data_IF_514443371988
#
_entry.id   IF_514443371988
#
_cell.length_a   1.000
_cell.length_b   1.000
_cell.length_c   1.000
_cell.angle_alpha   90.00
_cell.angle_beta   90.00
_cell.angle_gamma   90.00
#
_symmetry.space_group_name_H-M   'P 1'
#
loop_
_entity.id
_entity.type
_entity.pdbx_description
1 polymer ?
#
# COMPACT_ATOMS: atom_id res chain seq x y z
N UNK A 1 5.53 1.51 2.07
CA UNK A 1 5.30 1.42 1.13
C UNK A 1 5.49 2.89 0.99
N UNK A 2 6.01 3.52 -0.05
CA UNK A 2 6.33 5.00 -0.68
C UNK A 2 5.70 5.05 -1.74
N UNK A 3 5.76 6.43 -2.02
CA UNK A 3 4.91 7.30 -3.54
C UNK A 3 5.16 6.45 -4.46
N UNK A 4 6.95 6.71 -4.96
CA UNK A 4 7.83 6.41 -5.62
C UNK A 4 7.99 4.45 -5.37
N UNK A 5 7.34 3.56 -6.22
CA UNK A 5 7.84 2.42 -6.03
C UNK A 5 9.18 1.55 -5.50
N UNK A 6 9.87 2.51 -5.55
CA UNK A 6 11.37 2.25 -5.26
C UNK A 6 12.12 0.81 -5.10
N UNK A 7 11.85 0.18 -6.38
CA UNK A 7 12.15 -0.65 -6.93
C UNK A 7 13.76 -1.18 -7.84
N UNK A 8 14.60 -2.04 -7.26
CA UNK A 8 15.57 -2.63 -7.84
C UNK A 8 15.58 -2.46 -9.14
N UNK A 9 16.00 -1.55 -9.85
CA UNK A 9 15.86 -1.51 -11.19
C UNK A 9 16.32 -2.89 -12.16
N UNK A 10 17.32 -3.33 -11.36
CA UNK A 10 18.37 -4.31 -12.09
C UNK A 10 18.05 -5.91 -11.17
N UNK A 11 17.34 -5.83 -10.53
CA UNK A 11 16.67 -7.06 -10.26
C UNK A 11 15.22 -7.53 -10.71
N UNK A 12 15.00 -8.78 -10.98
CA UNK A 12 13.34 -9.00 -11.54
C UNK A 12 12.22 -9.11 -9.83
N UNK A 13 11.06 -8.97 -10.38
CA UNK A 13 9.82 -9.05 -9.22
C UNK A 13 10.28 -9.89 -8.07
N UNK A 14 10.45 -10.87 -8.28
CA UNK A 14 10.50 -12.05 -7.26
C UNK A 14 12.01 -11.73 -6.87
N UNK A 15 13.51 -11.20 -7.48
CA UNK A 15 14.38 -11.11 -6.63
C UNK A 15 14.51 -9.44 -5.55
N UNK A 16 13.40 -8.63 -6.04
CA UNK A 16 13.02 -7.42 -5.70
C UNK A 16 12.56 -7.91 -3.91
N UNK A 17 12.05 -9.05 -3.79
CA UNK A 17 10.88 -9.75 -2.64
C UNK A 17 11.89 -10.33 -1.88
N UNK A 18 12.53 -11.25 -2.50
CA UNK A 18 13.42 -11.84 -2.02
C UNK A 18 14.43 -11.59 -1.20
N UNK A 19 14.94 -10.40 -1.61
CA UNK A 19 16.46 -9.74 -1.08
C UNK A 19 16.75 -9.44 0.01
N UNK A 20 15.28 -8.99 0.77
CA UNK A 20 15.83 -8.60 2.68
C UNK A 20 15.69 -9.92 3.20
N UNK A 21 14.36 -10.79 2.76
CA UNK A 21 14.26 -12.29 3.45
C UNK A 21 15.42 -12.97 3.41
N UNK A 22 16.23 -13.10 2.45
CA UNK A 22 17.53 -13.82 2.45
C UNK A 22 18.61 -12.99 3.02
N UNK A 23 18.69 -12.16 3.55
CA UNK A 23 20.06 -10.98 3.61
C UNK A 23 19.66 -10.53 5.37
N UNK A 24 18.59 -10.42 5.58
CA UNK A 24 18.39 -9.77 6.68
C UNK A 24 17.59 -11.00 7.80
N UNK A 25 16.95 -11.96 7.38
CA UNK A 25 15.91 -12.87 8.02
C UNK A 25 16.97 -14.43 8.05
N UNK A 26 17.78 -14.75 6.93
CA UNK A 26 18.39 -15.45 7.00
C UNK A 26 17.81 -16.72 6.59
N UNK A 27 16.64 -16.51 5.62
CA UNK A 27 16.02 -17.48 4.82
C UNK A 27 17.05 -18.22 3.62
N UNK A 28 17.30 -18.85 3.52
CA UNK A 28 17.45 -20.15 2.44
C UNK A 28 16.65 -19.39 0.76
N UNK A 29 17.54 -19.32 -0.18
CA UNK A 29 17.22 -18.73 -1.39
C UNK A 29 16.15 -19.73 -1.85
N UNK A 30 15.53 -21.00 -1.39
CA UNK A 30 14.75 -21.87 -1.55
C UNK A 30 13.63 -20.88 -1.04
N UNK A 31 13.76 -21.00 0.01
CA UNK A 31 12.57 -20.32 1.19
C UNK A 31 12.17 -19.52 0.75
N UNK A 32 13.09 -18.46 0.62
CA UNK A 32 12.40 -17.02 0.12
C UNK A 32 11.90 -16.66 -1.06
N UNK A 33 12.33 -17.71 -2.15
CA UNK A 33 11.44 -18.42 -3.72
C UNK A 33 9.98 -18.40 -3.38
N UNK A 34 9.80 -19.67 -2.57
CA UNK A 34 8.72 -20.19 -2.75
C UNK A 34 7.63 -19.20 -1.77
N UNK A 35 8.08 -18.47 -0.58
CA UNK A 35 7.60 -17.31 -0.06
C UNK A 35 7.38 -16.46 -0.82
N UNK A 36 8.10 -15.65 -1.33
CA UNK A 36 7.68 -14.59 -2.75
C UNK A 36 7.32 -15.09 -3.60
N UNK A 37 7.03 -16.17 -4.43
CA UNK A 37 6.13 -16.60 -5.46
C UNK A 37 4.87 -16.19 -4.42
N UNK A 38 4.58 -16.78 -3.31
CA UNK A 38 3.21 -16.84 -3.02
C UNK A 38 2.76 -15.21 -2.30
N UNK A 39 3.64 -14.62 -2.49
CA UNK A 39 3.21 -12.87 -2.17
C UNK A 39 3.27 -12.41 -3.36
N UNK A 40 3.23 -13.01 -4.43
CA UNK A 40 3.25 -12.58 -5.65
C UNK A 40 1.97 -13.24 -6.42
N UNK A 41 1.43 -13.70 -6.28
CA UNK A 41 0.43 -14.54 -6.29
C UNK A 41 -0.93 -14.37 -5.61
N UNK A 42 -0.59 -13.71 -4.70
CA UNK A 42 -1.54 -12.86 -3.48
C UNK A 42 -1.63 -11.41 -4.12
N UNK A 43 -0.73 -10.92 -4.74
CA UNK A 43 -1.57 -9.27 -5.51
C UNK A 43 -1.24 -9.49 -7.11
N UNK A 44 -1.92 -10.87 -7.06
CA UNK A 44 -2.05 -10.99 -9.01
C UNK A 44 -0.67 -10.77 -9.61
N UNK A 45 0.20 -11.32 -9.39
CA UNK A 45 1.68 -11.07 -10.56
C UNK A 45 2.79 -12.27 -10.63
N UNK A 46 1.69 -12.87 -10.35
CA UNK A 46 2.54 -14.58 -10.03
C UNK A 46 3.22 -15.21 -11.30
N UNK A 47 2.94 -14.93 -12.94
CA UNK A 47 3.16 -14.61 -13.96
C UNK A 47 4.26 -13.21 -14.43
N UNK A 48 4.19 -12.63 -13.31
CA UNK A 48 5.45 -11.58 -13.82
C UNK A 48 6.73 -11.50 -13.01
N UNK A 49 7.32 -13.05 -11.63
CA UNK A 49 7.88 -13.13 -11.15
C UNK A 49 9.16 -12.68 -12.00
N UNK A 50 9.28 -12.68 -13.34
CA UNK A 50 10.84 -13.00 -13.72
C UNK A 50 10.85 -11.54 -14.11
N UNK A 51 9.53 -11.17 -14.48
CA UNK A 51 9.93 -9.22 -14.78
C UNK A 51 10.77 -8.53 -14.63
N UNK A 52 11.37 -7.24 -14.66
CA UNK A 52 12.47 -6.16 -14.53
C UNK A 52 11.12 -5.42 -14.48
N UNK A 53 11.48 -4.03 -13.34
CA UNK A 53 10.87 -3.16 -13.38
C UNK A 53 10.20 -2.10 -14.75
N UNK A 54 11.37 -2.29 -15.53
CA UNK A 54 10.83 -1.42 -16.54
C UNK A 54 9.76 -2.26 -17.64
N UNK A 55 9.04 -3.69 -17.33
CA UNK A 55 8.36 -4.34 -18.07
C UNK A 55 6.93 -4.21 -17.22
N UNK A 56 6.84 -3.97 -16.08
CA UNK A 56 5.49 -3.50 -15.15
C UNK A 56 5.28 -2.32 -15.61
N UNK A 57 3.56 -2.15 -15.45
CA UNK A 57 2.98 -1.24 -15.30
C UNK A 57 3.12 -0.56 -13.98
N UNK A 58 2.71 0.73 -13.39
CA UNK A 58 3.03 1.29 -12.22
C UNK A 58 2.34 0.64 -11.50
N UNK A 59 0.86 0.37 -11.32
CA UNK A 59 0.34 -0.44 -10.71
C UNK A 59 0.90 -1.84 -10.21
N UNK A 60 1.36 -2.39 -11.54
CA UNK A 60 2.22 -4.22 -11.30
C UNK A 60 3.48 -3.65 -10.13
N UNK A 61 4.30 -2.41 -10.19
CA UNK A 61 5.57 -1.88 -9.65
C UNK A 61 4.99 -1.90 -8.21
N UNK A 62 3.92 -1.37 -8.09
CA UNK A 62 3.62 -0.89 -6.63
C UNK A 62 3.14 -2.08 -5.89
N UNK A 63 2.30 -2.70 -6.45
CA UNK A 63 2.14 -4.20 -5.88
C UNK A 63 3.26 -5.48 -6.04
N UNK A 64 4.48 -5.17 -6.56
CA UNK A 64 5.71 -5.71 -6.09
C UNK A 64 5.82 -4.86 -4.89
N UNK A 65 6.05 -3.62 -4.92
CA UNK A 65 6.59 -2.88 -3.22
C UNK A 65 5.64 -3.70 -2.21
N UNK A 66 4.13 -3.52 -2.52
CA UNK A 66 3.47 -3.99 -1.62
C UNK A 66 3.97 -5.63 -0.96
N UNK A 67 4.27 -6.70 -1.64
CA UNK A 67 4.89 -7.78 -1.69
C UNK A 67 6.19 -7.59 -1.06
N UNK A 68 6.80 -6.96 -1.80
CA UNK A 68 8.26 -6.74 -0.45
C UNK A 68 8.47 -6.75 0.68
N UNK A 69 7.46 -5.39 0.92
CA UNK A 69 7.61 -5.03 2.42
C UNK A 69 6.46 -6.35 3.11
N UNK A 70 5.68 -6.96 2.72
CA UNK A 70 5.00 -8.38 2.95
C UNK A 70 6.06 -9.11 3.47
N UNK A 71 7.05 -9.33 2.32
CA UNK A 71 8.28 -10.63 2.68
C UNK A 71 8.61 -10.37 4.13
N UNK A 72 9.25 -9.02 4.95
CA UNK A 72 9.53 -9.09 5.76
C UNK A 72 8.13 -9.52 7.34
N UNK A 73 7.14 -9.90 7.03
CA UNK A 73 6.17 -10.17 7.70
C UNK A 73 6.23 -9.26 9.55
N UNK A 74 5.31 -7.92 8.52
CA UNK A 74 5.51 -6.98 9.81
C UNK A 74 4.30 -7.06 10.32
N UNK A 75 4.12 -6.40 11.78
CA UNK A 75 3.12 -6.08 12.35
C UNK A 75 2.77 -4.86 12.18
N UNK A 76 2.94 -4.34 11.44
CA UNK A 76 2.32 -2.64 10.66
C UNK A 76 2.99 -2.63 9.34
N UNK A 77 2.24 -2.12 8.37
CA UNK A 77 2.70 -1.83 7.56
C UNK A 77 2.23 0.04 7.07
N UNK A 78 3.27 0.67 6.53
CA UNK A 78 3.37 2.17 6.31
C UNK A 78 2.82 2.40 5.06
N UNK A 79 1.92 2.90 4.27
CA UNK A 79 1.79 3.78 3.39
C UNK A 79 1.64 5.04 3.23
N UNK A 80 2.32 5.53 2.39
CA UNK A 80 2.45 7.00 2.61
C UNK A 80 2.20 7.06 0.55
N UNK A 81 0.68 7.25 0.42
CA UNK A 81 0.52 8.10 -0.56
C UNK A 81 0.47 6.71 -1.95
N UNK A 82 0.23 5.18 -1.60
CA UNK A 82 0.93 4.43 -2.57
C UNK A 82 0.03 4.59 -3.75
N UNK A 83 -0.96 5.11 -4.13
CA UNK A 83 -1.60 5.53 -5.76
C UNK A 83 -0.98 7.06 -6.00
N UNK A 84 -0.52 7.66 -5.61
CA UNK A 84 -0.72 9.06 -6.51
C UNK A 84 0.27 9.41 -7.33
N UNK A 85 1.26 8.47 -7.43
CA UNK A 85 2.12 8.02 -8.91
C UNK A 85 1.61 7.42 -9.72
N UNK A 86 0.20 6.84 -10.22
CA UNK A 86 -0.19 5.97 -11.01
C UNK A 86 -1.45 6.88 -11.90
N UNK A 87 -1.70 5.82 -12.73
CA UNK A 87 -2.69 6.58 -13.91
C UNK A 87 -4.34 6.09 -12.88
N UNK A 88 -5.08 6.58 -13.25
CA UNK A 88 -6.24 5.98 -12.73
C UNK A 88 -7.21 5.13 -12.87
N UNK A 89 -6.41 4.27 -14.03
CA UNK A 89 -7.06 2.96 -14.48
C UNK A 89 -5.92 1.84 -13.68
N UNK A 90 -4.89 2.37 -13.17
CA UNK A 90 -4.45 1.35 -12.43
C UNK A 90 -4.58 1.74 -10.75
N UNK A 91 -5.22 2.73 -10.52
CA UNK A 91 -5.50 2.96 -8.77
C UNK A 91 -6.38 1.24 -8.18
N UNK A 92 -7.62 1.20 -8.96
CA UNK A 92 -8.02 0.24 -8.32
C UNK A 92 -7.55 -1.45 -7.90
N UNK A 93 -6.55 -1.69 -8.97
CA UNK A 93 -5.73 -3.01 -8.56
C UNK A 93 -4.77 -2.54 -7.39
N UNK A 94 -4.40 -2.03 -7.04
CA UNK A 94 -3.28 -1.52 -5.73
C UNK A 94 -4.47 -1.53 -4.74
N UNK A 95 -5.59 -0.57 -4.63
CA UNK A 95 -6.59 -0.40 -3.43
C UNK A 95 -7.19 -1.82 -3.10
N UNK A 96 -7.66 -2.46 -4.17
CA UNK A 96 -7.71 -3.97 -4.12
C UNK A 96 -6.78 -4.68 -2.71
N UNK A 97 -5.50 -5.15 -3.36
CA UNK A 97 -4.54 -5.46 -2.60
C UNK A 97 -4.34 -4.89 -0.99
N UNK A 98 -4.67 -3.78 -1.25
CA UNK A 98 -4.80 -2.87 0.40
C UNK A 98 -6.02 -3.57 1.04
N UNK A 99 -7.10 -3.45 0.41
CA UNK A 99 -8.45 -3.62 0.78
C UNK A 99 -8.36 -5.35 1.78
N UNK A 100 -7.63 -6.32 0.87
CA UNK A 100 -7.60 -7.29 1.13
C UNK A 100 -6.68 -7.84 2.12
N UNK A 101 -5.35 -6.76 2.39
CA UNK A 101 -4.58 -6.90 3.75
C UNK A 101 -5.57 -6.35 4.87
N UNK A 102 -6.17 -5.59 4.45
CA UNK A 102 -6.64 -4.88 6.19
C UNK A 102 -8.04 -5.84 6.27
N UNK A 103 -8.93 -6.54 5.47
CA UNK A 103 -9.61 -7.72 5.89
C UNK A 103 -9.02 -8.79 6.30
N UNK A 104 -7.52 -9.23 5.98
CA UNK A 104 -6.75 -10.07 6.86
C UNK A 104 -6.79 -9.55 8.40
N UNK A 105 -6.81 -8.75 8.67
CA UNK A 105 -6.02 -7.92 9.79
C UNK A 105 -5.36 -7.61 10.05
N UNK A 106 -4.34 -7.33 8.88
CA UNK A 106 -3.24 -6.53 8.70
C UNK A 106 -3.27 -5.01 9.46
N UNK A 107 -2.55 -4.59 10.40
CA UNK A 107 -2.29 -2.95 10.53
C UNK A 107 -1.71 -2.05 9.91
N UNK A 108 -2.39 -1.19 9.71
CA UNK A 108 -1.74 -0.19 8.48
C UNK A 108 -2.30 1.30 8.95
N UNK A 109 -1.00 1.78 8.74
CA UNK A 109 -1.21 3.37 8.93
C UNK A 109 -0.96 3.63 7.43
N UNK A 110 -1.80 4.83 6.72
CA UNK A 110 -1.97 4.87 5.36
C UNK A 110 -2.52 6.24 5.68
N UNK A 111 -1.48 7.10 4.60
CA UNK A 111 -1.58 8.50 4.06
C UNK A 111 -2.12 8.81 2.78
N UNK A 112 -3.25 8.77 2.49
CA UNK A 112 -4.22 8.85 1.12
C UNK A 112 -5.08 9.64 1.03
N UNK A 113 -5.26 10.26 -0.17
CA UNK A 113 -6.43 11.36 -0.34
C UNK A 113 -7.58 10.23 -1.49
N UNK A 114 -7.71 8.76 -1.49
CA UNK A 114 -8.90 8.06 -1.84
C UNK A 114 -9.99 7.73 -0.97
N UNK A 115 -10.93 8.78 -0.70
CA UNK A 115 -11.36 8.66 0.28
C UNK A 115 -12.74 7.91 -0.06
N UNK A 116 -13.49 7.22 -1.23
CA UNK A 116 -13.63 5.71 -0.84
C UNK A 116 -12.79 4.58 -0.16
N UNK A 117 -12.02 4.37 -0.47
CA UNK A 117 -10.71 3.21 0.64
C UNK A 117 -10.96 3.71 1.31
N UNK A 118 -10.44 5.00 2.28
CA UNK A 118 -10.85 5.13 3.60
C UNK A 118 -12.01 5.09 3.82
N UNK A 119 -13.17 5.04 3.42
CA UNK A 119 -14.27 4.53 4.27
C UNK A 119 -15.09 3.21 4.37
N UNK A 120 -14.37 2.54 3.27
CA UNK A 120 -14.46 1.13 3.23
C UNK A 120 -13.45 0.18 4.17
N UNK A 121 -12.03 0.79 4.82
CA UNK A 121 -11.21 -0.07 5.34
C UNK A 121 -10.70 0.41 6.98
N UNK A 122 -10.87 2.00 6.93
CA UNK A 122 -9.81 2.61 7.98
C UNK A 122 -10.93 2.47 9.31
N UNK A 123 -10.63 1.76 10.17
CA UNK A 123 -10.95 1.69 11.89
C UNK A 123 -11.01 3.51 12.20
N UNK A 124 -10.06 4.50 11.93
CA UNK A 124 -9.88 5.57 12.58
C UNK A 124 -9.07 6.26 11.53
N UNK A 125 -9.43 7.79 11.20
CA UNK A 125 -9.38 8.95 10.59
C UNK A 125 -8.44 9.81 11.56
N UNK A 126 -7.38 10.39 10.92
CA UNK A 126 -6.93 11.51 11.31
C UNK A 126 -6.64 12.41 10.49
N UNK A 127 -7.20 13.76 10.41
CA UNK A 127 -6.83 14.72 9.30
C UNK A 127 -5.95 15.68 9.59
N UNK A 128 -4.66 16.15 8.91
CA UNK A 128 -3.81 16.94 9.22
C UNK A 128 -3.26 18.20 8.72
N UNK A 129 -3.44 18.98 9.68
CA UNK A 129 -2.90 20.37 8.66
C UNK A 129 -2.19 21.39 9.54
N UNK A 130 -1.34 21.47 8.70
CA UNK A 130 -0.16 22.60 9.09
C UNK A 130 0.88 22.06 10.35
N UNK A 131 0.72 20.68 10.42
CA UNK A 131 1.62 19.74 10.81
C UNK A 131 0.94 19.55 12.20
N UNK A 132 -0.16 19.50 12.52
CA UNK A 132 -1.23 19.43 13.42
C UNK A 132 -2.34 18.68 13.76
N UNK A 133 -3.00 17.33 14.07
CA UNK A 133 -3.59 17.13 13.69
C UNK A 133 -5.09 18.11 14.40
N UNK A 134 -5.95 18.27 12.98
CA UNK A 134 -7.06 19.16 13.13
C UNK A 134 -8.44 18.26 13.48
N UNK A 135 -9.06 17.25 13.50
CA UNK A 135 -10.07 16.52 12.81
C UNK A 135 -9.42 14.68 13.49
N UNK A 136 -10.07 14.02 14.11
CA UNK A 136 -9.97 12.58 14.49
C UNK A 136 -11.35 11.81 15.04
N UNK A 137 -11.47 11.16 14.42
CA UNK A 137 -12.89 10.45 14.49
C UNK A 137 -12.75 8.70 13.42
N UNK A 138 -14.38 7.91 13.40
CA UNK A 138 -14.33 6.79 12.88
C UNK A 138 -14.32 7.56 11.61
N UNK A 139 -14.27 6.67 10.23
CA UNK A 139 -14.78 7.40 8.70
C UNK A 139 -16.21 8.66 9.13
N UNK A 140 -17.48 7.33 9.51
CA UNK A 140 -18.37 7.86 9.41
C UNK A 140 -18.58 9.58 10.18
N UNK A 141 -18.15 10.28 11.12
CA UNK A 141 -17.92 10.89 11.96
C UNK A 141 -17.05 11.90 11.36
N UNK A 142 -16.03 11.91 10.59
CA UNK A 142 -15.06 12.44 9.81
C UNK A 142 -15.60 12.85 9.02
N UNK A 143 -16.25 11.94 7.59
CA UNK A 143 -16.97 12.48 6.69
C UNK A 143 -18.23 13.05 6.46
N UNK A 144 -19.39 12.53 7.85
CA UNK A 144 -20.27 13.01 7.54
C UNK A 144 -20.61 14.08 8.53
N UNK A 145 -19.82 14.60 9.73
CA UNK A 145 -20.43 15.44 10.42
C UNK A 145 -18.82 16.18 11.09
N UNK A 146 -17.82 16.77 10.16
CA UNK A 146 -16.55 16.88 10.84
C UNK A 146 -16.90 18.51 11.41
N UNK A 147 -15.99 18.39 12.45
CA UNK A 147 -16.26 19.25 13.77
C UNK A 147 -15.22 20.56 13.19
N UNK A 148 -14.05 20.27 12.77
CA UNK A 148 -13.07 21.07 12.38
C UNK A 148 -13.64 22.14 11.02
N UNK A 149 -13.88 23.66 11.00
CA UNK A 149 -13.93 24.25 9.85
C UNK A 149 -13.20 24.29 8.74
N UNK A 150 -11.86 24.11 8.81
CA UNK A 150 -10.80 23.77 7.53
C UNK A 150 -10.99 22.24 7.24
N UNK A 151 -11.61 21.67 7.87
CA UNK A 151 -11.58 19.80 7.55
C UNK A 151 -13.05 20.07 7.13
N UNK A 152 -14.06 20.51 7.32
CA UNK A 152 -15.37 20.74 6.72
C UNK A 152 -15.12 21.41 5.12
N UNK A 153 -14.35 22.84 5.30
CA UNK A 153 -13.78 23.36 3.71
C UNK A 153 -12.90 22.20 3.03
N UNK A 154 -12.20 21.19 3.45
CA UNK A 154 -11.32 20.14 2.63
C UNK A 154 -12.08 19.39 1.90
N UNK A 155 -13.07 18.93 3.09
CA UNK A 155 -13.92 17.80 2.39
C UNK A 155 -14.92 17.98 1.27
N UNK A 156 -15.85 19.02 1.51
CA UNK A 156 -16.49 19.60 0.46
C UNK A 156 -15.92 20.02 -0.90
N UNK A 157 -14.53 19.94 -1.19
CA UNK A 157 -13.92 20.34 -2.45
C UNK A 157 -13.26 18.92 -2.85
N UNK A 158 -13.75 17.62 -2.45
CA UNK A 158 -13.37 16.73 -2.57
C UNK A 158 -14.47 14.93 -2.96
N UNK A 159 -15.54 15.66 -1.85
CA UNK A 159 -16.69 14.92 -1.78
C UNK A 159 -17.75 15.64 -2.82
#
# INVERSE_FOLDING_TARGET
VFQGFNLFPHMTAIQNIMLAPVNVRGLSHKEAEAYGMELLSRVGLADKHASYPDMLSGGQQQRVAIARALAMRPEVMLFDEPTSALDPEMIGEVLEVMIDLAKQGMTMVVVSHEMSFIREVADKVLVLADGVIIEEGSPQEVFTNPRHERCRSFLSKIL
#
